data_IF_227241577781
#
_entry.id   IF_227241577781
#
_cell.length_a   1.000
_cell.length_b   1.000
_cell.length_c   1.000
_cell.angle_alpha   90.00
_cell.angle_beta   90.00
_cell.angle_gamma   90.00
#
_symmetry.space_group_name_H-M   'P 1'
#
loop_
_entity.id
_entity.type
_entity.pdbx_description
1 polymer ?
#
# COMPACT_ATOMS: atom_id res chain seq x y z
N UNK A 1 13.20 61.49 -12.38
CA UNK A 1 13.67 61.59 -10.79
C UNK A 1 12.19 61.15 -10.09
N UNK A 2 12.18 59.85 -9.19
CA UNK A 2 13.15 59.16 -8.94
C UNK A 2 12.81 57.79 -8.55
N UNK A 3 13.77 56.48 -8.39
CA UNK A 3 13.53 55.57 -8.60
C UNK A 3 13.11 54.91 -7.21
N UNK A 4 12.26 54.09 -6.85
CA UNK A 4 11.68 53.10 -5.99
C UNK A 4 12.31 51.68 -5.97
N UNK A 5 13.62 51.58 -5.10
CA UNK A 5 14.32 50.07 -5.09
C UNK A 5 13.80 49.79 -3.79
N UNK A 6 12.90 48.82 -4.10
CA UNK A 6 12.55 47.71 -2.51
C UNK A 6 13.43 46.78 -2.55
N UNK A 7 14.33 46.89 -1.64
CA UNK A 7 15.43 45.36 -1.22
C UNK A 7 14.15 44.77 -0.45
N UNK A 8 14.41 43.12 -1.27
CA UNK A 8 13.61 41.81 -0.84
C UNK A 8 14.91 41.26 -0.06
N UNK A 9 15.15 41.48 1.18
CA UNK A 9 16.07 40.59 1.92
C UNK A 9 15.76 39.09 1.93
N UNK A 10 17.09 37.97 1.31
CA UNK A 10 17.09 36.80 1.20
C UNK A 10 16.74 36.38 2.86
N UNK A 11 15.72 35.65 3.15
CA UNK A 11 16.03 34.31 4.59
C UNK A 11 16.61 33.16 4.50
N UNK A 12 17.71 32.87 4.62
CA UNK A 12 17.95 31.70 4.65
C UNK A 12 17.77 30.90 5.33
N UNK A 13 16.24 30.65 5.42
CA UNK A 13 15.91 29.29 6.84
C UNK A 13 16.30 28.03 6.41
N UNK A 14 17.70 27.71 7.39
CA UNK A 14 17.86 26.10 7.65
C UNK A 14 16.68 25.02 7.46
N UNK A 15 16.92 24.33 6.67
CA UNK A 15 15.88 22.75 6.68
C UNK A 15 16.57 22.08 7.71
N UNK A 16 15.62 22.25 9.22
CA UNK A 16 15.69 20.75 10.34
C UNK A 16 14.44 19.86 9.35
N UNK A 17 15.46 18.70 9.19
CA UNK A 17 14.71 17.38 8.65
C UNK A 17 13.28 16.62 10.01
N UNK A 18 12.09 16.61 9.51
CA UNK A 18 11.21 16.45 10.36
C UNK A 18 11.41 14.84 11.01
N UNK A 19 10.66 14.34 11.90
CA UNK A 19 11.67 13.13 12.68
C UNK A 19 10.59 11.98 12.30
N UNK A 20 10.08 11.98 11.10
CA UNK A 20 8.99 10.64 10.76
C UNK A 20 9.48 10.12 9.62
N UNK A 21 10.62 10.14 9.02
CA UNK A 21 11.40 10.03 7.80
C UNK A 21 12.37 8.81 8.24
N UNK A 22 12.93 8.48 10.02
CA UNK A 22 13.88 7.87 10.10
C UNK A 22 13.53 6.64 10.58
N UNK A 23 12.09 5.94 10.28
CA UNK A 23 11.58 4.54 10.85
C UNK A 23 12.25 4.08 9.86
N UNK A 24 12.41 3.88 8.40
CA UNK A 24 12.73 2.83 7.56
C UNK A 24 14.11 2.63 6.74
N UNK A 25 14.90 3.82 7.11
CA UNK A 25 16.22 3.79 6.66
C UNK A 25 16.99 3.27 8.37
N UNK A 26 15.95 3.43 9.47
CA UNK A 26 17.19 2.53 10.36
C UNK A 26 16.72 1.30 11.16
N UNK A 27 16.10 0.37 10.18
CA UNK A 27 15.67 -0.85 9.81
C UNK A 27 17.10 -1.73 9.57
N UNK A 28 17.71 -0.90 8.34
CA UNK A 28 18.67 -1.89 7.40
C UNK A 28 19.63 -1.82 8.16
N UNK A 29 20.14 -1.30 9.55
CA UNK A 29 21.45 -0.91 10.29
C UNK A 29 21.48 -1.67 11.29
N UNK A 30 20.47 -2.91 11.81
CA UNK A 30 20.94 -3.59 13.18
C UNK A 30 20.88 -5.28 12.54
N UNK A 31 21.90 -5.71 11.53
CA UNK A 31 22.82 -6.94 11.62
C UNK A 31 24.03 -6.24 11.67
N UNK A 32 24.71 -6.37 12.89
CA UNK A 32 26.09 -6.53 12.78
C UNK A 32 26.72 -6.51 14.17
N UNK A 33 27.00 -7.87 14.96
CA UNK A 33 27.67 -7.63 16.50
C UNK A 33 28.42 -9.09 16.69
N UNK A 34 27.95 -10.00 16.01
CA UNK A 34 28.83 -11.23 16.92
C UNK A 34 30.30 -11.50 16.38
N UNK A 35 31.12 -11.10 16.79
CA UNK A 35 33.00 -11.23 16.79
C UNK A 35 33.13 -12.83 17.26
N UNK A 36 32.96 -13.55 16.21
CA UNK A 36 33.24 -15.14 16.74
C UNK A 36 33.61 -16.10 15.01
N UNK A 37 35.08 -16.50 14.92
CA UNK A 37 35.30 -17.39 14.09
C UNK A 37 35.55 -16.83 12.35
N UNK A 38 36.83 -16.45 12.38
CA UNK A 38 36.94 -16.65 10.45
C UNK A 38 37.44 -17.86 9.97
N UNK A 39 35.91 -18.49 9.39
CA UNK A 39 35.82 -19.70 8.61
C UNK A 39 34.39 -19.83 8.16
N UNK A 40 33.06 -19.07 8.65
CA UNK A 40 31.84 -19.72 8.19
C UNK A 40 31.81 -18.80 7.40
N UNK A 41 32.64 -17.90 6.86
CA UNK A 41 31.97 -16.20 5.86
C UNK A 41 31.67 -17.01 4.71
N UNK A 42 32.29 -18.06 4.06
CA UNK A 42 32.07 -18.70 2.52
C UNK A 42 30.30 -19.27 2.19
N UNK A 43 30.48 -19.74 3.11
CA UNK A 43 29.18 -20.43 3.38
C UNK A 43 27.76 -19.66 4.03
N UNK A 44 28.15 -18.70 4.74
CA UNK A 44 27.06 -17.60 5.03
C UNK A 44 26.60 -16.69 3.88
N UNK A 45 27.67 -16.45 3.23
CA UNK A 45 27.37 -15.44 1.61
C UNK A 45 26.59 -16.50 0.46
N UNK A 46 26.89 -17.45 0.66
CA UNK A 46 26.43 -18.58 -0.64
C UNK A 46 24.93 -18.46 -0.44
N UNK A 47 24.44 -18.64 0.62
CA UNK A 47 23.44 -18.77 1.30
C UNK A 47 22.56 -17.62 1.46
N UNK A 48 23.12 -16.07 1.20
CA UNK A 48 22.26 -15.37 1.47
C UNK A 48 22.08 -15.01 -0.24
N UNK A 49 23.05 -15.56 -0.87
CA UNK A 49 23.16 -15.07 -2.37
C UNK A 49 22.31 -15.91 -3.40
N UNK A 50 21.79 -17.07 -2.92
CA UNK A 50 20.57 -17.77 -2.98
C UNK A 50 19.36 -17.78 -2.50
N UNK A 51 19.30 -17.03 -1.16
CA UNK A 51 18.14 -16.58 -0.92
C UNK A 51 17.86 -16.03 -1.35
N UNK A 52 18.88 -14.46 -1.92
CA UNK A 52 18.25 -13.37 -2.76
C UNK A 52 18.42 -13.41 -4.02
N UNK A 53 18.87 -14.70 -4.88
CA UNK A 53 18.45 -14.85 -5.89
C UNK A 53 16.45 -15.59 -6.30
N UNK A 54 16.72 -16.28 -5.02
CA UNK A 54 15.06 -16.81 -4.95
C UNK A 54 13.93 -16.13 -4.62
N UNK A 55 14.36 -14.89 -4.12
CA UNK A 55 13.57 -13.37 -3.86
C UNK A 55 13.48 -13.17 -4.99
N UNK A 56 14.59 -12.61 -5.82
CA UNK A 56 13.59 -12.12 -7.39
C UNK A 56 13.46 -12.95 -8.06
N UNK A 57 13.48 -13.80 -8.33
CA UNK A 57 12.67 -15.53 -8.92
C UNK A 57 10.82 -15.07 -8.50
N UNK A 58 10.78 -15.26 -7.11
CA UNK A 58 9.08 -14.87 -6.98
C UNK A 58 8.95 -13.89 -7.06
N UNK A 59 9.60 -12.67 -6.90
CA UNK A 59 9.16 -11.10 -7.33
C UNK A 59 9.05 -11.32 -8.79
N UNK A 60 9.87 -11.84 -9.79
CA UNK A 60 9.64 -11.84 -11.18
C UNK A 60 7.92 -12.95 -11.45
N UNK A 61 8.33 -13.55 -10.84
CA UNK A 61 6.38 -14.68 -10.97
C UNK A 61 5.64 -13.76 -10.23
N UNK A 62 5.40 -13.10 -9.61
CA UNK A 62 4.43 -12.24 -8.90
C UNK A 62 3.97 -11.08 -9.92
N UNK A 63 4.71 -10.40 -10.49
CA UNK A 63 4.78 -9.08 -11.61
C UNK A 63 4.31 -9.60 -12.48
N UNK A 64 4.47 -10.69 -13.22
CA UNK A 64 4.21 -11.08 -14.14
C UNK A 64 2.87 -12.02 -13.88
N UNK A 65 2.15 -12.48 -12.90
CA UNK A 65 0.87 -12.84 -12.87
C UNK A 65 -0.23 -11.53 -12.60
N UNK A 66 0.87 -10.43 -12.07
CA UNK A 66 -0.17 -9.39 -11.43
C UNK A 66 -0.08 -8.62 -13.12
N UNK A 67 0.80 -8.34 -14.02
CA UNK A 67 0.71 -8.37 -15.39
C UNK A 67 -0.09 -9.27 -16.36
N UNK A 68 -0.60 -10.20 -16.09
CA UNK A 68 -1.62 -11.10 -16.66
C UNK A 68 -2.95 -10.44 -16.13
N UNK A 69 -3.38 -10.31 -14.75
CA UNK A 69 -4.64 -9.73 -14.16
C UNK A 69 -4.77 -8.29 -14.53
N UNK A 70 -3.56 -7.48 -14.74
CA UNK A 70 -4.06 -6.32 -15.35
C UNK A 70 -3.99 -5.98 -16.95
N UNK A 71 -3.67 -7.31 -17.90
CA UNK A 71 -3.92 -7.26 -19.42
C UNK A 71 -5.33 -7.90 -19.97
N UNK A 72 -6.11 -8.67 -18.59
CA UNK A 72 -7.17 -9.17 -19.39
C UNK A 72 -8.16 -8.15 -18.98
N UNK A 73 -8.37 -7.91 -20.40
CA UNK A 73 -9.34 -6.81 -20.94
C UNK A 73 -11.25 -6.67 -20.33
N UNK A 74 -11.94 -5.90 -19.93
CA UNK A 74 -13.02 -5.79 -19.51
C UNK A 74 -13.32 -4.15 -20.45
N UNK A 75 -14.02 -4.71 -21.21
CA UNK A 75 -15.31 -3.21 -21.54
C UNK A 75 -16.09 -2.73 -20.50
N UNK A 76 -15.98 -1.59 -20.04
CA UNK A 76 -16.36 -1.30 -18.94
C UNK A 76 -17.83 -0.45 -19.28
N UNK A 77 -18.95 -1.25 -18.89
CA UNK A 77 -21.04 -0.79 -18.43
C UNK A 77 -20.42 0.22 -17.57
N UNK A 78 -20.80 1.30 -17.93
CA UNK A 78 -21.14 2.65 -16.94
C UNK A 78 -22.18 2.26 -15.74
N UNK A 79 -22.05 2.41 -14.30
CA UNK A 79 -22.94 2.33 -13.91
C UNK A 79 -23.73 3.77 -13.35
N UNK A 80 -24.51 4.25 -14.07
CA UNK A 80 -24.72 5.70 -13.99
C UNK A 80 -25.28 5.78 -11.83
N UNK A 81 -25.08 7.03 -11.76
CA UNK A 81 -25.18 7.44 -10.35
C UNK A 81 -26.77 7.54 -9.75
N UNK A 82 -27.37 6.80 -8.81
CA UNK A 82 -28.69 6.95 -8.19
C UNK A 82 -28.57 8.15 -7.03
N UNK A 83 -29.66 8.88 -8.07
CA UNK A 83 -29.87 10.27 -7.32
C UNK A 83 -30.45 10.00 -5.72
N UNK A 84 -30.22 10.20 -4.53
CA UNK A 84 -30.48 10.19 -3.12
C UNK A 84 -30.26 8.83 -2.67
N UNK A 85 -29.19 8.78 -2.16
CA UNK A 85 -28.92 7.27 -0.91
C UNK A 85 -27.97 8.15 -0.20
N UNK A 86 -28.66 8.80 1.05
CA UNK A 86 -27.88 9.06 2.53
C UNK A 86 -27.05 8.02 2.72
N UNK A 87 -25.81 7.74 2.04
CA UNK A 87 -25.11 6.52 2.38
C UNK A 87 -24.25 6.89 3.60
N UNK A 88 -24.55 6.13 4.47
CA UNK A 88 -23.35 6.20 5.54
C UNK A 88 -22.21 5.48 5.08
N UNK A 89 -21.62 5.19 4.40
CA UNK A 89 -20.08 4.73 3.83
C UNK A 89 -19.92 3.71 5.07
N UNK A 90 -19.37 2.41 4.62
CA UNK A 90 -19.19 1.53 5.71
C UNK A 90 -17.65 1.73 6.43
N UNK A 91 -17.37 1.46 7.08
CA UNK A 91 -15.98 2.10 7.65
C UNK A 91 -15.00 1.64 7.07
N UNK A 92 -14.88 0.54 6.01
CA UNK A 92 -13.79 0.22 5.26
C UNK A 92 -14.11 1.06 3.71
N UNK A 93 -15.29 1.66 3.38
CA UNK A 93 -15.14 2.58 2.07
C UNK A 93 -14.12 3.85 2.65
N UNK A 94 -14.16 4.29 4.04
CA UNK A 94 -13.76 5.67 4.25
C UNK A 94 -11.79 5.34 4.45
N UNK A 95 -11.58 3.87 5.00
CA UNK A 95 -10.42 3.47 5.11
C UNK A 95 -9.69 3.29 3.48
N UNK A 96 -9.99 2.67 2.69
CA UNK A 96 -10.02 2.39 1.03
C UNK A 96 -9.89 3.96 0.80
N UNK A 97 -10.69 4.66 0.95
CA UNK A 97 -10.15 6.57 0.11
C UNK A 97 -9.23 6.70 1.06
N UNK A 98 -9.12 6.66 2.00
CA UNK A 98 -7.53 7.07 3.32
C UNK A 98 -6.41 6.07 2.53
N UNK A 99 -6.37 5.13 2.23
CA UNK A 99 -5.16 4.45 1.58
C UNK A 99 -5.05 4.37 0.51
N UNK A 100 -6.03 5.26 -0.61
CA UNK A 100 -5.30 5.07 -1.83
C UNK A 100 -5.13 6.94 -1.88
N UNK A 101 -5.47 7.75 -0.90
CA UNK A 101 -4.74 8.72 -0.86
C UNK A 101 -3.53 8.83 -0.49
N UNK A 102 -3.25 8.12 0.46
CA UNK A 102 -1.77 7.12 0.92
C UNK A 102 -0.50 7.11 -0.56
N UNK A 103 -1.56 5.92 -1.09
CA UNK A 103 -1.13 5.53 -2.30
C UNK A 103 -0.87 6.72 -3.24
N UNK A 104 -1.49 7.48 -3.66
CA UNK A 104 -1.21 8.72 -5.12
C UNK A 104 -0.02 9.57 -4.30
N UNK A 105 -0.18 10.01 -3.04
CA UNK A 105 0.85 10.37 -2.33
C UNK A 105 2.73 9.73 -2.57
N UNK A 106 2.08 8.35 -2.21
CA UNK A 106 3.33 7.45 -2.52
C UNK A 106 4.31 7.73 -4.24
N UNK A 107 2.70 7.53 -4.96
CA UNK A 107 3.40 7.45 -6.26
C UNK A 107 3.63 8.81 -7.22
N UNK A 108 2.90 9.74 -6.68
CA UNK A 108 3.22 11.17 -6.44
C UNK A 108 4.87 11.76 -6.36
N UNK A 109 5.55 11.38 -5.65
CA UNK A 109 6.96 11.33 -5.44
C UNK A 109 8.09 10.55 -6.34
N UNK A 110 7.40 8.97 -6.63
CA UNK A 110 8.37 8.40 -7.78
C UNK A 110 7.63 8.87 -8.98
N UNK A 111 6.75 8.14 -9.04
CA UNK A 111 6.32 8.30 -10.62
C UNK A 111 6.58 9.35 -11.45
N UNK A 112 7.16 9.08 -12.74
CA UNK A 112 7.54 10.14 -14.06
C UNK A 112 6.16 10.33 -14.87
N UNK A 113 5.35 9.87 -14.66
CA UNK A 113 4.31 9.83 -16.17
C UNK A 113 3.09 10.96 -15.26
N UNK A 114 2.81 12.05 -15.62
CA UNK A 114 1.91 12.85 -15.39
C UNK A 114 0.49 12.48 -15.60
N UNK A 115 0.57 11.73 -16.92
CA UNK A 115 -0.90 11.33 -17.09
C UNK A 115 -1.17 10.12 -16.18
N UNK A 116 -0.50 9.34 -15.45
CA UNK A 116 -0.91 8.20 -14.77
C UNK A 116 -1.34 8.61 -13.46
N UNK A 117 -0.61 9.80 -13.13
CA UNK A 117 -1.14 10.76 -11.74
C UNK A 117 -2.54 11.25 -11.79
N UNK A 118 -2.73 12.03 -12.80
CA UNK A 118 -4.02 12.67 -13.38
C UNK A 118 -4.88 11.39 -13.62
N UNK A 119 -5.03 10.33 -14.16
CA UNK A 119 -5.60 8.94 -13.89
C UNK A 119 -6.85 9.20 -12.64
N UNK A 120 -5.39 9.03 -12.00
CA UNK A 120 -5.54 8.40 -10.17
C UNK A 120 -5.97 9.48 -9.15
N UNK A 121 -5.83 10.85 -9.41
CA UNK A 121 -5.57 11.66 -8.56
C UNK A 121 -6.86 12.89 -9.06
N UNK A 122 -7.88 12.95 -8.13
CA UNK A 122 -8.57 14.09 -8.60
C UNK A 122 -8.47 15.48 -7.39
N UNK A 123 -8.32 16.53 -7.97
CA UNK A 123 -9.00 17.95 -7.24
C UNK A 123 -9.68 17.83 -5.83
N UNK A 124 -10.88 17.51 -6.07
CA UNK A 124 -11.76 17.22 -5.45
C UNK A 124 -12.37 16.12 -5.18
N UNK A 125 -12.73 15.74 -3.43
CA UNK A 125 -13.63 14.31 -3.33
C UNK A 125 -14.42 13.58 -4.30
N UNK A 126 -14.68 12.24 -4.35
CA UNK A 126 -15.27 11.60 -5.18
C UNK A 126 -16.98 11.92 -3.95
N UNK A 127 -18.05 12.32 -4.96
CA UNK A 127 -19.50 12.45 -4.47
C UNK A 127 -19.76 11.09 -3.60
N UNK A 128 -20.30 11.60 -2.73
CA UNK A 128 -20.57 10.57 -0.99
C UNK A 128 -19.79 9.74 -1.00
N UNK A 129 -18.47 9.87 -0.98
CA UNK A 129 -17.48 9.51 -0.18
C UNK A 129 -16.85 9.96 0.97
N UNK A 130 -16.46 9.33 1.94
CA UNK A 130 -16.24 9.32 2.97
C UNK A 130 -14.77 10.01 3.42
N UNK A 131 -14.75 11.32 2.98
CA UNK A 131 -13.40 11.99 2.44
C UNK A 131 -12.96 13.15 3.94
N UNK A 132 -13.66 13.37 4.77
CA UNK A 132 -13.30 13.79 6.05
C UNK A 132 -11.57 13.83 6.57
N UNK A 133 -11.07 12.74 6.68
CA UNK A 133 -9.99 12.83 7.04
C UNK A 133 -8.35 13.24 6.33
N UNK A 134 -9.53 13.32 4.92
CA UNK A 134 -8.46 13.71 3.87
C UNK A 134 -8.63 15.22 3.60
N UNK A 135 -9.76 15.64 3.84
CA UNK A 135 -9.71 17.22 4.27
C UNK A 135 -9.16 17.90 5.00
N UNK A 136 -9.57 17.28 6.48
CA UNK A 136 -9.07 17.78 7.22
C UNK A 136 -7.27 17.52 7.36
N UNK A 137 -6.64 17.05 5.97
CA UNK A 137 -5.32 17.05 6.44
C UNK A 137 -5.10 18.11 5.18
N UNK A 138 -6.15 18.67 4.54
CA UNK A 138 -5.57 19.38 2.92
C UNK A 138 -4.68 20.35 2.84
N UNK A 139 -5.22 21.12 4.30
CA UNK A 139 -3.88 22.39 4.26
C UNK A 139 -2.79 21.96 4.81
N UNK A 140 -2.01 20.95 4.55
CA UNK A 140 -0.55 20.75 4.92
C UNK A 140 0.18 20.08 3.54
N UNK A 141 1.43 21.16 3.40
CA UNK A 141 2.24 20.86 2.20
C UNK A 141 2.47 19.32 2.38
N UNK A 142 2.54 18.38 1.41
CA UNK A 142 2.14 16.92 0.82
C UNK A 142 0.94 16.25 2.00
N UNK A 143 -0.07 16.66 1.90
CA UNK A 143 -1.56 16.33 2.55
C UNK A 143 -1.74 15.32 1.65
N UNK A 144 -2.80 14.16 2.32
CA UNK A 144 -2.76 12.98 1.46
C UNK A 144 -3.60 13.40 0.34
N UNK A 145 -3.46 13.28 -0.82
CA UNK A 145 -4.29 13.84 -2.18
C UNK A 145 -5.99 12.43 -2.11
N UNK A 146 -7.12 13.64 -2.93
CA UNK A 146 -8.52 12.65 -3.40
C UNK A 146 -8.21 11.96 -4.38
N UNK A 147 -8.55 10.96 -4.56
CA UNK A 147 -8.89 9.56 -5.66
C UNK A 147 -9.83 10.38 -6.63
N UNK A 148 -9.24 9.64 -8.03
CA UNK A 148 -10.48 9.51 -8.78
C UNK A 148 -11.72 8.49 -8.16
N UNK A 149 -12.49 8.31 -8.72
CA UNK A 149 -14.05 7.81 -8.72
C UNK A 149 -13.54 6.00 -9.31
N UNK A 150 -12.48 5.89 -10.55
CA UNK A 150 -11.86 5.42 -10.98
C UNK A 150 -10.77 4.48 -10.05
N UNK A 151 -10.21 4.88 -9.52
CA UNK A 151 -8.91 4.38 -8.46
C UNK A 151 -9.85 4.09 -6.97
N UNK A 152 -10.84 4.67 -6.61
CA UNK A 152 -11.78 4.53 -5.92
C UNK A 152 -12.36 2.66 -6.22
N UNK A 153 -12.94 2.88 -7.10
CA UNK A 153 -13.64 1.43 -7.08
C UNK A 153 -13.10 -0.02 -7.43
N UNK A 154 -11.32 0.33 -8.04
CA UNK A 154 -10.48 -0.44 -8.13
C UNK A 154 -10.32 -1.10 -6.93
N UNK A 155 -9.81 0.16 -5.99
CA UNK A 155 -9.43 -0.48 -4.48
C UNK A 155 -10.63 -0.90 -3.48
N UNK A 156 -11.62 -0.48 -4.13
CA UNK A 156 -12.53 -1.39 -3.19
C UNK A 156 -12.77 -2.78 -3.62
N UNK A 157 -12.54 -3.26 -5.01
CA UNK A 157 -12.79 -4.50 -5.38
C UNK A 157 -11.23 -5.22 -4.32
N UNK A 158 -10.57 -4.74 -4.79
CA UNK A 158 -8.70 -5.25 -4.32
C UNK A 158 -8.77 -5.25 -2.91
N UNK A 159 -9.74 -4.22 -1.59
CA UNK A 159 -9.83 -4.30 -0.55
C UNK A 159 -10.40 -5.78 0.35
N UNK A 160 -11.99 -5.70 -0.70
CA UNK A 160 -12.83 -6.74 -0.26
C UNK A 160 -12.33 -7.95 -0.41
N UNK A 161 -11.64 -8.33 -1.54
CA UNK A 161 -10.65 -9.37 -1.95
C UNK A 161 -9.73 -10.15 -1.11
N UNK A 162 -8.88 -8.77 -0.96
CA UNK A 162 -7.93 -9.40 0.02
C UNK A 162 -8.17 -9.62 1.91
N UNK A 163 -9.09 -8.83 2.27
CA UNK A 163 -10.30 -9.15 3.67
C UNK A 163 -10.87 -10.37 3.79
N UNK A 164 -11.20 -10.64 2.65
CA UNK A 164 -12.12 -12.13 2.33
C UNK A 164 -10.94 -13.27 2.29
N UNK A 165 -9.73 -13.17 1.65
CA UNK A 165 -8.66 -14.07 1.90
C UNK A 165 -8.12 -14.10 2.94
N UNK A 166 -8.27 -12.66 3.93
CA UNK A 166 -7.46 -12.15 5.00
C UNK A 166 -8.42 -13.11 6.11
N UNK A 167 -9.40 -13.35 5.96
CA UNK A 167 -10.75 -13.94 7.06
C UNK A 167 -10.54 -15.70 7.39
N UNK A 168 -10.23 -16.26 5.89
CA UNK A 168 -10.74 -17.69 6.15
C UNK A 168 -9.54 -18.00 7.54
N UNK A 169 -9.53 -19.15 7.90
CA UNK A 169 -8.86 -19.74 9.22
C UNK A 169 -7.51 -20.28 8.75
N UNK A 170 -6.91 -20.27 7.49
CA UNK A 170 -5.69 -21.10 7.32
C UNK A 170 -4.86 -20.13 6.36
N UNK A 171 -4.12 -18.91 7.27
CA UNK A 171 -3.64 -18.13 7.46
C UNK A 171 -2.01 -18.38 7.03
N UNK A 172 -1.62 -19.71 6.01
CA UNK A 172 -0.72 -20.27 5.72
C UNK A 172 0.16 -19.41 4.54
N UNK A 173 1.37 -19.73 4.36
CA UNK A 173 2.17 -18.94 4.04
C UNK A 173 1.99 -18.82 2.39
N UNK A 174 0.79 -18.70 1.56
CA UNK A 174 0.61 -18.38 0.69
C UNK A 174 -0.53 -17.75 0.04
N UNK A 175 -1.13 -17.05 1.56
CA UNK A 175 -2.24 -16.04 0.87
C UNK A 175 -2.24 -14.70 -0.12
N UNK A 176 -0.83 -14.52 -0.65
CA UNK A 176 -0.73 -13.94 -1.41
C UNK A 176 -0.89 -14.01 -2.80
N UNK A 177 -0.60 -15.61 -2.89
CA UNK A 177 -1.36 -16.52 -4.32
C UNK A 177 -2.32 -16.22 -4.18
N UNK A 178 -3.43 -16.57 -3.20
CA UNK A 178 -4.59 -17.06 -2.86
C UNK A 178 -5.30 -15.13 -3.14
N UNK A 179 -4.78 -14.18 -2.85
CA UNK A 179 -5.32 -13.18 -3.36
C UNK A 179 -5.06 -12.62 -4.97
N UNK A 180 -4.09 -13.06 -5.42
CA UNK A 180 -4.05 -12.78 -7.19
C UNK A 180 -4.68 -13.89 -7.59
N UNK A 181 -5.40 -15.26 -7.03
CA UNK A 181 -5.86 -16.03 -7.62
C UNK A 181 -7.77 -15.54 -8.15
N UNK A 182 -7.78 -15.29 -6.26
CA UNK A 182 -8.91 -14.41 -6.60
C UNK A 182 -9.05 -13.51 -7.20
N UNK A 183 -8.57 -12.48 -7.33
CA UNK A 183 -8.82 -10.84 -8.05
C UNK A 183 -8.62 -11.59 -9.46
N UNK A 184 -7.93 -12.16 -9.88
CA UNK A 184 -8.51 -12.86 -11.46
C UNK A 184 -9.19 -13.31 -11.92
N UNK A 185 -10.40 -13.54 -10.78
CA UNK A 185 -11.54 -13.48 -11.14
C UNK A 185 -12.71 -12.57 -11.20
N UNK A 186 -11.95 -11.55 -10.92
CA UNK A 186 -12.65 -9.96 -10.99
C UNK A 186 -11.97 -9.18 -12.43
N UNK A 187 -13.05 -8.74 -13.03
CA UNK A 187 -12.59 -7.53 -14.32
C UNK A 187 -12.41 -6.41 -13.26
N UNK A 188 -10.86 -5.95 -13.35
CA UNK A 188 -10.37 -5.01 -12.82
C UNK A 188 -10.45 -4.03 -13.71
N UNK A 189 -10.43 -2.51 -13.78
CA UNK A 189 -10.16 -1.64 -14.04
C UNK A 189 -8.87 -1.15 -14.79
N UNK A 190 -8.47 -0.97 -15.33
CA UNK A 190 -6.82 -0.22 -15.76
C UNK A 190 -6.90 1.02 -15.49
N UNK A 191 -6.15 1.08 -14.53
CA UNK A 191 -5.26 2.69 -13.90
C UNK A 191 -3.93 3.00 -14.77
N UNK A 192 -4.09 4.42 -15.40
CA UNK A 192 -2.69 5.12 -15.67
C UNK A 192 -3.13 5.29 -17.28
N UNK A 193 -2.38 6.11 -18.08
CA UNK A 193 -2.15 6.32 -19.35
C UNK A 193 -2.35 5.61 -20.20
N UNK A 194 -2.52 5.32 -21.69
CA UNK A 194 -2.79 4.37 -22.63
C UNK A 194 -1.54 3.77 -22.87
N UNK A 195 -0.15 4.36 -22.71
CA UNK A 195 1.42 3.76 -22.76
C UNK A 195 1.81 3.01 -21.44
N UNK A 196 0.72 3.38 -20.21
CA UNK A 196 1.59 2.71 -19.19
C UNK A 196 0.80 1.75 -18.03
N UNK A 197 -0.42 1.58 -18.68
CA UNK A 197 -1.96 1.50 -18.00
C UNK A 197 -1.79 -0.24 -17.10
N UNK A 198 -1.04 -0.64 -17.97
CA UNK A 198 -0.55 -2.33 -17.29
C UNK A 198 0.41 -2.06 -16.20
N UNK A 199 1.63 -1.59 -16.90
CA UNK A 199 2.73 -1.53 -15.70
C UNK A 199 2.27 -0.83 -14.30
N UNK A 200 1.11 0.49 -14.57
CA UNK A 200 1.12 1.49 -13.51
C UNK A 200 0.18 1.01 -12.65
N UNK A 201 -0.72 -0.17 -13.04
CA UNK A 201 -1.79 -0.76 -12.57
C UNK A 201 -0.81 -1.82 -11.25
N UNK A 202 0.08 -2.72 -12.47
CA UNK A 202 0.32 -3.72 -11.49
C UNK A 202 1.27 -3.14 -10.13
N UNK A 203 2.28 -2.41 -10.47
CA UNK A 203 2.80 -1.42 -9.25
C UNK A 203 2.22 -1.13 -8.31
N UNK A 204 0.51 -0.27 -8.72
CA UNK A 204 -0.48 0.28 -7.88
C UNK A 204 -0.95 -0.85 -6.94
N UNK A 205 -1.30 -2.35 -7.68
CA UNK A 205 -1.86 -3.18 -7.46
C UNK A 205 -0.97 -3.92 -5.99
N UNK A 206 0.24 -4.04 -6.51
CA UNK A 206 1.51 -4.69 -5.57
C UNK A 206 1.64 -4.15 -4.40
N UNK A 207 1.79 -3.02 -4.61
CA UNK A 207 1.73 -1.44 -3.43
C UNK A 207 0.61 -1.94 -2.09
N UNK A 208 0.04 -1.84 -3.03
CA UNK A 208 -1.71 -2.20 -2.61
C UNK A 208 -1.77 -3.32 -1.08
N UNK A 209 -1.64 -4.02 -2.21
CA UNK A 209 -1.86 -5.24 -1.45
C UNK A 209 -0.73 -5.53 -0.34
N UNK A 210 0.21 -5.32 -0.33
CA UNK A 210 1.84 -5.40 0.14
C UNK A 210 1.22 -4.26 1.48
N UNK A 211 0.97 -3.52 1.28
CA UNK A 211 0.06 -2.20 2.45
C UNK A 211 -0.27 -3.06 3.32
N UNK A 212 -1.67 -3.62 2.57
CA UNK A 212 -3.09 -3.88 3.67
C UNK A 212 -2.47 -5.49 4.47
N UNK A 213 -1.34 -6.18 4.07
CA UNK A 213 -1.15 -7.37 4.81
C UNK A 213 -0.31 -7.11 5.57
N UNK A 214 0.83 -5.54 5.64
CA UNK A 214 1.24 -5.04 6.34
C UNK A 214 0.67 -4.61 7.83
N UNK A 215 -0.57 -4.01 7.12
CA UNK A 215 -1.51 -4.00 8.62
C UNK A 215 -1.89 -4.91 8.86
N UNK A 216 -2.57 -5.89 8.26
CA UNK A 216 -2.81 -6.84 8.68
C UNK A 216 -2.28 -7.95 9.68
N UNK A 217 -0.83 -8.33 9.48
CA UNK A 217 -0.44 -9.08 10.46
C UNK A 217 0.49 -8.65 11.48
N UNK A 218 0.18 -7.64 12.26
CA UNK A 218 0.45 -7.41 13.47
C UNK A 218 -0.96 -7.69 14.66
N UNK A 219 -2.02 -7.44 13.75
CA UNK A 219 -3.45 -7.92 14.36
C UNK A 219 -3.15 -9.19 14.52
N UNK A 220 -3.09 -10.28 13.71
CA UNK A 220 -3.03 -11.82 13.75
C UNK A 220 -2.25 -12.20 14.56
N UNK A 221 -1.15 -11.62 14.53
CA UNK A 221 0.42 -12.17 15.59
C UNK A 221 0.04 -11.21 16.95
N UNK A 222 -0.94 -10.52 17.65
CA UNK A 222 -1.45 -10.15 18.85
C UNK A 222 -2.37 -11.16 18.82
N UNK A 223 -3.40 -11.59 18.48
CA UNK A 223 -4.40 -12.49 18.66
C UNK A 223 -4.20 -14.02 18.41
N UNK A 224 -2.85 -14.46 18.01
CA UNK A 224 -2.45 -15.78 17.80
C UNK A 224 -1.40 -15.85 19.67
N UNK A 225 -0.72 -14.63 19.92
CA UNK A 225 0.20 -14.11 21.19
C UNK A 225 -0.93 -14.45 22.60
N UNK A 226 -1.95 -13.91 22.52
CA UNK A 226 -3.02 -13.92 23.03
C UNK A 226 -4.16 -15.32 23.41
N UNK A 227 -4.11 -15.82 22.17
CA UNK A 227 -4.55 -17.25 22.25
C UNK A 227 -3.27 -18.04 22.96
N UNK A 228 -2.20 -18.21 22.27
CA UNK A 228 -1.02 -19.19 22.96
C UNK A 228 -0.82 -19.05 24.76
N UNK A 229 -1.11 -17.56 25.40
CA UNK A 229 -0.85 -17.12 26.95
C UNK A 229 -2.10 -18.41 27.21
N UNK A 230 -3.50 -18.10 26.71
CA UNK A 230 -4.82 -18.39 27.31
C UNK A 230 -4.24 -20.20 27.09
N UNK A 231 -3.88 -20.68 26.19
CA UNK A 231 -3.44 -22.17 25.98
C UNK A 231 -2.88 -22.32 27.34
N UNK A 232 -1.69 -21.98 27.11
CA UNK A 232 -1.08 -22.13 28.23
C UNK A 232 -1.63 -22.04 29.89
N UNK A 233 -2.08 -20.98 30.05
CA UNK A 233 -2.94 -20.89 31.50
C UNK A 233 -4.07 -22.35 31.58
N UNK A 234 -4.59 -22.42 30.48
CA UNK A 234 -5.65 -23.66 30.70
C UNK A 234 -4.86 -24.96 30.95
N UNK A 235 -3.85 -24.84 30.64
CA UNK A 235 -3.09 -26.44 31.06
C UNK A 235 -2.18 -26.55 32.03
N UNK A 236 -1.96 -25.39 32.77
CA UNK A 236 -1.40 -25.05 33.70
C UNK A 236 -2.62 -24.90 35.15
N UNK A 237 -3.77 -24.59 34.41
CA UNK A 237 -4.49 -24.79 35.75
C UNK A 237 -5.72 -26.21 35.60
N UNK A 238 -5.24 -27.38 34.35
CA UNK A 238 -5.20 -28.63 34.88
C UNK A 238 -4.50 -29.41 35.61
N UNK A 239 -3.26 -28.98 35.63
CA UNK A 239 -2.33 -29.55 36.45
C UNK A 239 -2.09 -29.46 38.17
N UNK A 240 -3.26 -29.05 38.35
CA UNK A 240 -3.50 -28.17 39.74
C UNK A 240 -5.01 -28.73 40.15
#
# INVERSE_FOLDING_TARGET
MGRETALCQAASHSIVPSPCSRSYRQWRKREGGCKAGRLNSLILLSSKDAHQEEKVRLHDIVEAKMMEITTASADTSELGPSDHAYFKGEVEDSVVYYLCGYVIHKFTKHATCHLCIEDISSATPVLASDSYLTDYRSFKQGSLKHPTQKMLTFFKIVSKVVSACLDKEDLCGDIFWKVLEELEKHHLSRLGCDQHNSAFTCQLLNFFIITRMHFFSPDVNRRLGSSQKVAIANKKARLL
#
